data_IF_434920481936
#
_entry.id   IF_434920481936
#
_cell.length_a   1.000
_cell.length_b   1.000
_cell.length_c   1.000
_cell.angle_alpha   90.00
_cell.angle_beta   90.00
_cell.angle_gamma   90.00
#
_symmetry.space_group_name_H-M   'P 1'
#
loop_
_entity.id
_entity.type
_entity.pdbx_description
1 polymer ?
#
# COMPACT_ATOMS: atom_id res chain seq x y z
N UNK A 1 -45.28 -16.10 -15.10
CA UNK A 1 -43.88 -15.83 -15.49
C UNK A 1 -43.96 -16.01 -17.10
N UNK A 2 -43.94 -14.83 -17.91
CA UNK A 2 -44.23 -15.80 -19.20
C UNK A 2 -42.39 -15.17 -19.73
N UNK A 3 -41.58 -16.02 -19.80
CA UNK A 3 -39.90 -15.98 -19.80
C UNK A 3 -40.43 -15.76 -21.41
N UNK A 4 -39.91 -14.60 -22.51
CA UNK A 4 -40.26 -14.84 -24.16
C UNK A 4 -39.22 -15.44 -24.36
N UNK A 5 -39.31 -16.86 -25.41
CA UNK A 5 -38.87 -17.83 -26.36
C UNK A 5 -37.45 -17.54 -26.68
N UNK A 6 -36.70 -16.21 -26.68
CA UNK A 6 -35.86 -15.26 -27.58
C UNK A 6 -34.59 -15.10 -26.93
N UNK A 7 -34.69 -15.67 -25.92
CA UNK A 7 -33.44 -15.11 -24.68
C UNK A 7 -32.15 -16.12 -24.51
N UNK A 8 -32.55 -17.58 -25.08
CA UNK A 8 -32.17 -18.89 -25.47
C UNK A 8 -30.91 -18.93 -26.14
N UNK A 9 -30.42 -17.92 -27.07
CA UNK A 9 -29.92 -18.71 -28.19
C UNK A 9 -28.86 -16.90 -28.48
N UNK A 10 -28.43 -16.32 -27.83
CA UNK A 10 -27.95 -15.05 -28.29
C UNK A 10 -26.53 -15.49 -28.09
N UNK A 11 -25.86 -16.29 -29.85
CA UNK A 11 -24.33 -16.32 -29.41
C UNK A 11 -24.34 -14.78 -30.48
N UNK A 12 -22.45 -14.73 -29.56
CA UNK A 12 -21.93 -13.60 -30.15
C UNK A 12 -21.57 -14.20 -31.18
N UNK A 13 -21.72 -13.05 -32.30
CA UNK A 13 -21.05 -13.61 -33.65
C UNK A 13 -20.23 -12.25 -33.80
N UNK A 14 -18.61 -12.84 -34.16
CA UNK A 14 -17.95 -11.52 -34.70
C UNK A 14 -18.39 -11.30 -36.47
N UNK A 15 -19.10 -10.33 -36.28
CA UNK A 15 -19.38 -9.57 -37.92
C UNK A 15 -18.53 -9.16 -38.79
N UNK A 16 -17.98 -9.10 -39.77
CA UNK A 16 -17.41 -8.01 -41.03
C UNK A 16 -17.52 -6.82 -40.49
N UNK A 17 -18.51 -5.59 -39.77
CA UNK A 17 -18.67 -4.56 -39.45
C UNK A 17 -17.51 -4.56 -38.69
N UNK A 18 -17.88 -5.37 -37.58
CA UNK A 18 -17.17 -5.63 -36.05
C UNK A 18 -15.49 -5.52 -36.66
N UNK A 19 -14.65 -6.65 -37.28
CA UNK A 19 -13.69 -6.76 -37.62
C UNK A 19 -13.12 -5.41 -38.48
N UNK A 20 -14.02 -4.95 -38.95
CA UNK A 20 -13.56 -3.65 -39.91
C UNK A 20 -13.07 -2.61 -38.88
N UNK A 21 -13.96 -2.03 -38.22
CA UNK A 21 -14.14 -1.23 -36.84
C UNK A 21 -12.73 -1.52 -35.91
N UNK A 22 -12.51 -3.34 -35.63
CA UNK A 22 -11.52 -3.31 -34.15
C UNK A 22 -10.67 -3.11 -35.83
N UNK A 23 -10.21 -2.92 -36.67
CA UNK A 23 -9.42 -2.96 -37.77
C UNK A 23 -8.71 -1.11 -37.67
N UNK A 24 -9.75 -0.24 -37.74
CA UNK A 24 -9.70 1.50 -37.10
C UNK A 24 -8.79 1.69 -35.73
N UNK A 25 -8.73 0.68 -34.77
CA UNK A 25 -8.15 1.06 -33.33
C UNK A 25 -6.79 0.88 -33.69
N UNK A 26 -6.33 2.44 -32.91
CA UNK A 26 -4.49 2.27 -33.20
C UNK A 26 -4.10 1.20 -32.28
N UNK A 27 -3.66 0.21 -33.23
CA UNK A 27 -2.34 -0.56 -32.70
C UNK A 27 -1.50 0.17 -31.97
N UNK A 28 -1.66 0.01 -30.56
CA UNK A 28 -0.96 0.59 -29.36
C UNK A 28 0.43 0.03 -29.64
N UNK A 29 0.99 0.95 -30.53
CA UNK A 29 2.56 0.40 -30.57
C UNK A 29 3.25 0.26 -29.12
N UNK A 30 3.58 -0.58 -28.61
CA UNK A 30 4.30 -0.33 -27.43
C UNK A 30 5.91 0.31 -27.45
N UNK A 31 5.55 1.30 -27.61
CA UNK A 31 7.07 1.85 -26.99
C UNK A 31 7.76 1.56 -26.03
N UNK A 32 8.73 2.44 -25.41
CA UNK A 32 9.90 1.54 -24.55
C UNK A 32 9.01 2.03 -23.38
N UNK A 33 7.98 0.66 -22.63
CA UNK A 33 7.16 0.95 -21.46
C UNK A 33 8.36 1.49 -20.17
N UNK A 34 7.78 2.08 -19.38
CA UNK A 34 8.53 1.85 -17.84
C UNK A 34 9.48 0.64 -17.46
N UNK A 35 9.29 -0.32 -17.71
CA UNK A 35 9.82 -1.79 -17.12
C UNK A 35 10.43 -2.33 -18.37
N UNK A 36 10.26 -2.01 -19.47
CA UNK A 36 11.34 -2.35 -20.37
C UNK A 36 12.44 -1.55 -20.26
N UNK A 37 12.73 -0.50 -19.71
CA UNK A 37 13.66 0.67 -19.98
C UNK A 37 14.75 -0.13 -18.60
N UNK A 38 16.00 0.31 -18.96
CA UNK A 38 17.21 -0.59 -18.29
C UNK A 38 17.07 0.34 -17.18
N UNK A 39 17.89 -0.40 -16.12
CA UNK A 39 17.56 -0.49 -14.49
C UNK A 39 18.08 0.82 -13.99
N UNK A 40 18.96 1.23 -14.55
CA UNK A 40 19.95 2.59 -14.65
C UNK A 40 18.94 3.78 -14.72
N UNK A 41 17.79 3.95 -15.72
CA UNK A 41 16.91 4.94 -16.07
C UNK A 41 15.66 4.58 -15.16
N UNK A 42 15.40 3.43 -14.54
CA UNK A 42 14.60 2.94 -13.45
C UNK A 42 14.81 3.62 -12.25
N UNK A 43 15.97 3.47 -11.94
CA UNK A 43 16.66 3.91 -10.85
C UNK A 43 16.68 5.78 -10.34
N UNK A 44 16.86 5.74 -11.33
CA UNK A 44 17.17 7.74 -11.78
C UNK A 44 15.87 8.04 -11.45
N UNK A 45 14.76 7.18 -11.98
CA UNK A 45 13.30 8.10 -12.01
C UNK A 45 12.99 7.79 -10.94
N UNK A 46 13.19 6.97 -10.13
CA UNK A 46 12.32 6.72 -8.30
C UNK A 46 13.37 7.36 -7.43
N UNK A 47 14.91 8.06 -8.10
CA UNK A 47 15.40 8.87 -7.16
C UNK A 47 14.27 10.10 -7.00
N UNK A 48 13.61 10.78 -8.38
CA UNK A 48 13.49 11.65 -7.93
C UNK A 48 11.51 11.91 -7.18
N UNK A 49 11.41 10.92 -7.05
CA UNK A 49 9.82 10.36 -6.45
C UNK A 49 9.93 10.56 -4.35
N UNK A 50 9.61 11.10 -3.87
CA UNK A 50 8.99 10.26 -2.32
C UNK A 50 9.06 9.11 -2.43
N UNK A 51 8.98 8.90 -1.33
CA UNK A 51 9.16 7.14 -0.81
C UNK A 51 7.47 6.82 -1.21
N UNK A 52 6.16 7.67 -0.82
CA UNK A 52 5.23 7.14 -0.98
C UNK A 52 4.58 7.58 -2.34
N UNK A 53 4.80 7.87 -3.57
CA UNK A 53 5.20 8.04 -5.07
C UNK A 53 6.16 7.01 -5.80
N UNK A 54 7.35 6.82 -4.83
CA UNK A 54 7.55 5.40 -5.66
C UNK A 54 7.29 4.34 -5.10
N UNK A 55 6.70 4.24 -4.18
CA UNK A 55 6.01 2.69 -3.56
C UNK A 55 4.67 2.75 -4.48
N UNK A 56 3.55 3.94 -5.17
CA UNK A 56 2.76 3.59 -5.81
C UNK A 56 3.47 3.40 -7.17
N UNK A 57 4.30 3.96 -7.76
CA UNK A 57 4.70 3.53 -9.20
C UNK A 57 5.83 2.02 -8.93
N UNK A 58 5.95 1.36 -7.81
CA UNK A 58 6.47 0.52 -7.65
C UNK A 58 5.30 -0.56 -7.50
N UNK A 59 4.22 -0.30 -7.01
CA UNK A 59 3.40 -1.47 -6.84
C UNK A 59 2.61 -1.72 -8.53
N UNK A 60 2.81 -0.62 -9.43
CA UNK A 60 2.00 -0.86 -10.72
C UNK A 60 2.59 -2.02 -11.60
N UNK A 61 3.87 -2.63 -11.23
CA UNK A 61 4.60 -3.80 -11.64
C UNK A 61 5.55 -4.23 -10.68
N UNK A 62 5.41 -5.95 -11.01
CA UNK A 62 6.49 -6.92 -10.06
C UNK A 62 7.93 -5.76 -10.45
N UNK A 63 8.08 -5.88 -11.25
CA UNK A 63 9.37 -5.89 -11.38
C UNK A 63 10.03 -4.00 -10.78
N UNK A 64 9.24 -3.64 -10.77
CA UNK A 64 9.62 -1.81 -10.59
C UNK A 64 9.48 -2.00 -8.58
N UNK A 65 8.79 -2.83 -8.33
CA UNK A 65 8.72 -3.02 -6.44
C UNK A 65 9.82 -3.60 -6.36
N UNK A 66 11.21 -4.50 -7.05
CA UNK A 66 11.89 -4.72 -6.78
C UNK A 66 12.88 -3.31 -6.88
N UNK A 67 12.73 -2.67 -7.84
CA UNK A 67 13.76 -1.37 -7.92
C UNK A 67 13.17 -0.30 -6.97
N UNK A 68 11.74 -0.03 -5.94
CA UNK A 68 11.46 0.34 -4.71
C UNK A 68 12.61 -0.10 -3.62
N UNK A 69 12.45 -1.66 -3.43
CA UNK A 69 13.15 -1.90 -2.81
C UNK A 69 14.34 -2.03 -2.57
N UNK A 70 14.96 -2.51 -3.78
CA UNK A 70 16.36 -1.65 -4.01
C UNK A 70 16.33 -0.48 -2.96
N UNK A 71 16.04 0.65 -3.40
CA UNK A 71 16.06 2.05 -3.22
C UNK A 71 16.13 2.18 -1.72
N UNK A 72 15.07 1.81 -1.09
CA UNK A 72 14.59 1.87 0.16
C UNK A 72 14.62 1.23 1.10
N UNK A 73 15.23 -0.30 0.70
CA UNK A 73 15.54 -1.49 1.69
C UNK A 73 13.99 -2.22 2.35
N UNK A 74 13.52 -1.48 2.64
CA UNK A 74 12.19 -1.86 3.57
C UNK A 74 11.08 -1.82 2.96
N UNK A 75 10.24 -2.08 3.49
CA UNK A 75 8.83 -2.26 3.26
C UNK A 75 8.02 -1.07 3.27
N UNK A 76 7.08 -0.45 2.64
CA UNK A 76 6.65 0.77 3.34
C UNK A 76 5.81 0.73 4.90
N UNK A 77 6.79 1.96 5.75
CA UNK A 77 6.02 1.31 7.27
C UNK A 77 4.85 2.55 7.45
N UNK A 78 4.36 2.13 7.82
CA UNK A 78 2.72 2.37 7.54
C UNK A 78 2.36 3.82 8.50
N UNK A 79 3.60 4.38 9.55
CA UNK A 79 3.75 5.78 9.85
C UNK A 79 4.29 7.02 9.21
N UNK A 80 4.59 6.30 7.47
CA UNK A 80 5.01 6.96 6.28
C UNK A 80 3.94 7.86 6.36
N UNK A 81 4.56 9.48 6.05
CA UNK A 81 3.93 10.02 6.06
C UNK A 81 4.65 11.45 4.89
N UNK A 82 4.03 12.08 3.94
CA UNK A 82 4.54 13.37 2.97
C UNK A 82 5.40 14.13 4.53
N UNK A 83 6.67 14.13 4.20
CA UNK A 83 7.11 15.42 4.64
C UNK A 83 7.39 16.65 3.94
N UNK A 84 6.35 17.73 4.78
CA UNK A 84 6.77 18.99 4.14
C UNK A 84 7.69 20.37 4.79
N UNK A 85 7.44 21.55 4.76
CA UNK A 85 6.91 21.99 3.10
C UNK A 85 7.78 21.12 2.12
N UNK A 86 7.33 20.86 0.61
CA UNK A 86 7.51 20.38 -0.89
C UNK A 86 6.85 20.90 -1.51
N UNK A 87 7.88 21.26 -2.31
CA UNK A 87 7.46 22.03 -3.85
C UNK A 87 6.24 21.69 -4.37
N UNK A 88 5.54 20.34 -4.64
CA UNK A 88 4.44 19.47 -5.22
C UNK A 88 3.41 20.75 -3.87
N UNK A 89 3.25 20.94 -2.52
CA UNK A 89 2.72 21.72 -1.84
C UNK A 89 1.74 23.06 -2.70
N UNK A 90 2.90 23.70 -3.51
CA UNK A 90 2.57 24.57 -3.80
C UNK A 90 0.84 24.44 -4.95
N UNK A 91 0.80 23.40 -5.31
CA UNK A 91 -0.21 22.96 -6.45
C UNK A 91 -1.54 23.13 -5.01
N UNK A 92 -1.06 22.56 -3.63
CA UNK A 92 -2.49 22.36 -2.76
C UNK A 92 -2.64 24.13 -2.28
N UNK A 93 -1.57 24.74 -2.11
CA UNK A 93 -1.79 26.10 -1.65
C UNK A 93 -3.11 26.92 -2.08
N UNK A 94 -3.62 26.64 -3.59
CA UNK A 94 -4.51 27.11 -4.36
C UNK A 94 -5.81 26.50 -3.45
N UNK A 95 -5.46 25.52 -2.93
CA UNK A 95 -7.07 24.59 -2.53
C UNK A 95 -6.60 24.89 -0.99
N UNK A 96 -5.96 24.99 -0.41
CA UNK A 96 -5.89 25.82 1.00
C UNK A 96 -5.75 23.91 1.89
N UNK A 97 -5.35 23.85 2.91
CA UNK A 97 -4.79 23.29 3.89
C UNK A 97 -6.08 21.91 3.73
N UNK A 98 -5.63 21.13 2.94
CA UNK A 98 -6.61 19.73 2.88
C UNK A 98 -6.17 19.03 3.62
N UNK A 99 -7.71 18.51 4.83
CA UNK A 99 -7.61 17.97 6.26
C UNK A 99 -7.72 16.41 5.37
N UNK A 100 -7.33 15.52 6.05
CA UNK A 100 -8.21 14.09 5.48
C UNK A 100 -9.74 14.06 5.74
N UNK A 101 -10.18 13.35 4.73
CA UNK A 101 -12.04 13.05 5.42
C UNK A 101 -11.89 11.99 5.91
N UNK A 102 -10.73 11.31 6.71
CA UNK A 102 -10.90 10.14 7.79
C UNK A 102 -10.52 10.28 8.44
N UNK A 103 -9.31 11.33 8.88
CA UNK A 103 -8.71 11.41 10.49
C UNK A 103 -9.11 12.88 10.98
N UNK A 104 -9.53 13.90 9.92
CA UNK A 104 -8.86 15.08 10.19
C UNK A 104 -7.81 15.75 10.36
N UNK A 105 -6.86 14.76 10.24
CA UNK A 105 -5.60 15.47 10.34
C UNK A 105 -4.87 15.78 9.01
N UNK A 106 -3.95 16.64 9.03
CA UNK A 106 -3.64 17.13 7.72
C UNK A 106 -2.16 16.25 8.05
N UNK A 107 -0.89 15.47 6.64
CA UNK A 107 -0.24 14.65 6.68
C UNK A 107 -0.77 13.37 7.90
N UNK A 108 -1.88 12.59 7.70
CA UNK A 108 -2.21 11.77 8.24
C UNK A 108 -1.28 10.46 7.91
N UNK A 109 -1.18 9.63 9.06
CA UNK A 109 -0.25 8.19 9.04
C UNK A 109 -1.27 7.22 8.46
N UNK A 110 -0.84 6.16 7.67
CA UNK A 110 -1.52 5.04 6.76
C UNK A 110 -2.20 3.93 8.62
N UNK A 111 -1.31 4.03 9.37
CA UNK A 111 -1.84 3.06 9.86
C UNK A 111 -2.90 3.53 11.20
N UNK A 112 -2.91 5.14 11.18
CA UNK A 112 -4.48 5.43 11.76
C UNK A 112 -5.61 5.67 11.27
N UNK A 113 -5.50 5.16 9.84
CA UNK A 113 -6.68 4.94 8.93
C UNK A 113 -7.32 3.63 8.80
N UNK A 114 -6.13 2.45 8.84
CA UNK A 114 -6.34 1.02 8.63
C UNK A 114 -6.52 0.52 10.03
N UNK A 115 -6.69 1.66 11.48
CA UNK A 115 -6.60 0.81 12.45
C UNK A 115 -8.17 0.35 12.95
N UNK A 116 -8.87 0.86 12.27
CA UNK A 116 -10.63 0.15 12.52
C UNK A 116 -10.79 -1.32 11.43
N UNK A 117 -9.74 -1.05 10.91
CA UNK A 117 -9.92 -2.35 9.80
C UNK A 117 -9.07 -3.84 10.55
N UNK A 118 -7.96 -3.46 11.58
CA UNK A 118 -7.76 -4.35 12.27
C UNK A 118 -8.32 -4.97 13.36
N UNK A 119 -7.90 -6.07 13.39
CA UNK A 119 -8.92 -7.10 14.44
C UNK A 119 -8.13 -6.66 15.80
N UNK A 120 -8.99 -6.61 16.72
CA UNK A 120 -9.29 -6.19 18.62
C UNK A 120 -7.92 -7.09 19.38
N UNK A 121 -7.40 -7.75 18.67
CA UNK A 121 -6.48 -8.26 19.23
C UNK A 121 -4.92 -7.67 18.56
N UNK A 122 -5.35 -7.15 17.69
CA UNK A 122 -4.09 -6.20 16.93
C UNK A 122 -3.46 -4.46 17.75
N UNK A 123 -2.72 -4.34 17.71
CA UNK A 123 -2.58 -2.79 17.91
C UNK A 123 -0.90 -2.56 17.39
N UNK A 124 -0.93 -1.05 16.85
CA UNK A 124 -0.20 -0.42 16.60
C UNK A 124 0.76 -0.26 17.36
N UNK A 125 2.40 -0.74 16.57
CA UNK A 125 3.61 -0.22 17.46
C UNK A 125 4.18 0.33 16.87
N UNK A 126 4.40 1.73 17.34
CA UNK A 126 5.06 2.94 16.75
C UNK A 126 6.90 2.32 16.79
N UNK A 127 7.42 1.74 17.77
CA UNK A 127 8.95 1.24 17.33
C UNK A 127 9.07 0.31 16.36
N UNK A 128 7.76 -0.78 15.93
CA UNK A 128 8.45 -1.76 15.01
C UNK A 128 7.68 -1.13 13.50
N UNK A 129 6.56 0.24 14.18
CA UNK A 129 5.90 0.81 12.55
C UNK A 129 5.20 -0.55 11.93
N UNK A 130 4.41 -0.97 13.03
CA UNK A 130 3.39 -2.36 12.05
C UNK A 130 2.48 -2.24 12.97
N UNK A 131 1.83 -3.35 12.92
CA UNK A 131 0.44 -4.04 13.99
C UNK A 131 0.97 -5.34 14.01
N UNK A 132 0.74 -5.68 15.61
CA UNK A 132 0.61 -7.25 16.24
C UNK A 132 0.37 -7.57 17.19
N UNK A 133 0.04 -8.46 18.15
CA UNK A 133 -0.24 -8.44 19.28
C UNK A 133 -0.04 -7.66 20.01
N UNK A 134 -1.82 -7.15 20.69
CA UNK A 134 -1.68 -5.89 22.04
C UNK A 134 -0.79 -6.49 22.98
N UNK A 135 -0.72 -5.48 23.47
CA UNK A 135 -0.02 -4.92 25.12
C UNK A 135 -0.94 -5.57 25.86
N UNK A 136 -0.02 -6.14 27.22
CA UNK A 136 -0.55 -6.54 28.50
C UNK A 136 -0.81 -5.70 28.35
N UNK A 137 -2.82 -5.93 29.74
CA UNK A 137 -3.20 -5.29 30.20
C UNK A 137 -2.64 -4.69 31.26
N UNK A 138 -2.57 -3.26 31.57
CA UNK A 138 -1.65 -2.71 32.90
C UNK A 138 -0.13 -1.88 31.87
N UNK A 139 -0.06 -2.57 30.81
CA UNK A 139 1.21 -2.13 30.07
C UNK A 139 1.23 -0.41 30.35
N UNK A 140 2.30 0.39 29.41
CA UNK A 140 2.42 2.06 29.53
C UNK A 140 1.46 2.25 28.21
N UNK A 141 0.87 3.21 28.39
CA UNK A 141 0.15 4.06 27.35
C UNK A 141 0.90 3.69 26.13
N UNK A 142 2.06 4.45 26.16
CA UNK A 142 2.65 4.74 24.57
C UNK A 142 3.71 3.58 24.55
N UNK A 143 4.71 3.47 23.47
CA UNK A 143 5.31 2.50 22.84
C UNK A 143 6.51 3.30 23.21
N UNK A 144 7.21 2.80 23.81
CA UNK A 144 8.83 2.94 24.04
C UNK A 144 9.99 1.94 24.18
N UNK A 145 11.07 2.28 23.81
CA UNK A 145 12.30 1.39 23.92
C UNK A 145 12.56 0.64 24.96
N UNK A 146 12.70 -0.92 24.22
CA UNK A 146 12.47 -2.07 25.92
C UNK A 146 13.73 -2.36 25.69
N UNK A 147 14.61 -1.96 25.14
CA UNK A 147 16.61 -2.14 25.10
C UNK A 147 17.12 -1.10 24.12
N UNK A 148 18.11 -0.26 24.93
CA UNK A 148 19.03 0.40 24.66
C UNK A 148 19.65 -0.01 23.07
N UNK A 149 20.28 -1.38 23.28
CA UNK A 149 20.78 -2.07 22.36
C UNK A 149 19.74 -2.47 20.60
N UNK A 150 18.58 -2.50 21.23
CA UNK A 150 17.74 -2.71 19.85
C UNK A 150 16.77 -2.00 19.84
N UNK A 151 17.02 -0.71 18.71
CA UNK A 151 16.02 0.14 18.57
C UNK A 151 14.62 -0.28 18.25
N UNK A 152 14.57 -0.97 17.76
CA UNK A 152 12.86 -1.63 17.33
C UNK A 152 12.51 -2.33 18.02
N UNK A 153 13.04 -2.71 19.44
CA UNK A 153 12.34 -3.84 20.54
C UNK A 153 11.65 -2.75 20.87
N UNK A 154 10.16 -3.03 21.40
CA UNK A 154 9.23 -2.49 22.09
C UNK A 154 9.06 -2.84 22.92
N UNK A 155 9.64 -2.23 24.33
CA UNK A 155 9.23 -2.55 25.97
C UNK A 155 7.56 -2.81 26.06
N UNK A 156 6.58 -1.90 25.37
CA UNK A 156 5.27 -2.05 25.86
C UNK A 156 5.17 -3.45 25.20
N UNK A 157 5.41 -3.83 23.89
CA UNK A 157 5.13 -4.73 23.18
C UNK A 157 6.09 -5.97 23.43
N UNK A 158 5.65 -7.18 24.50
CA UNK A 158 7.49 -7.65 24.78
C UNK A 158 7.20 -9.03 23.81
N UNK A 159 6.32 -9.18 23.39
CA UNK A 159 6.16 -10.14 21.98
C UNK A 159 6.64 -9.93 20.35
N UNK A 160 7.29 -10.87 19.75
CA UNK A 160 7.77 -10.29 18.41
C UNK A 160 6.01 -10.33 17.68
N UNK A 161 5.58 -9.08 17.49
CA UNK A 161 4.61 -8.49 16.41
C UNK A 161 5.60 -8.95 15.16
N UNK A 162 4.92 -10.09 15.16
CA UNK A 162 5.69 -10.49 14.04
C UNK A 162 5.25 -9.79 12.27
N UNK A 163 6.68 -8.92 11.91
CA UNK A 163 6.07 -8.40 10.54
C UNK A 163 5.36 -9.37 9.79
N UNK A 164 3.81 -9.54 9.71
CA UNK A 164 3.13 -10.63 9.24
C UNK A 164 4.30 -10.42 7.21
N UNK A 165 5.01 -11.87 7.30
CA UNK A 165 5.01 -11.73 5.49
C UNK A 165 3.96 -12.24 4.81
N UNK A 166 3.94 -12.17 3.44
CA UNK A 166 2.87 -12.48 2.96
C UNK A 166 3.23 -13.70 2.79
N UNK A 167 4.51 -14.33 3.15
CA UNK A 167 4.95 -15.81 2.80
C UNK A 167 4.73 -15.72 4.03
N UNK A 168 4.53 -15.85 5.21
CA UNK A 168 3.89 -16.32 6.65
C UNK A 168 2.66 -16.48 6.35
N UNK A 169 2.31 -17.54 5.70
CA UNK A 169 0.51 -18.19 5.01
C UNK A 169 0.25 -18.34 6.90
N UNK A 170 0.32 -18.79 7.97
CA UNK A 170 0.42 -19.06 8.90
C UNK A 170 0.69 -18.37 10.17
N UNK A 171 0.02 -17.17 9.95
CA UNK A 171 0.06 -15.86 11.59
C UNK A 171 -1.44 -16.38 11.53
N UNK A 172 -1.74 -17.50 12.71
CA UNK A 172 -2.70 -17.79 13.88
C UNK A 172 -2.29 -16.93 15.18
N UNK A 173 -3.97 -16.41 14.81
CA UNK A 173 -4.10 -15.61 16.47
C UNK A 173 -4.00 -16.32 17.54
N UNK A 174 -3.58 -16.27 18.39
CA UNK A 174 -3.25 -17.25 20.01
C UNK A 174 -5.03 -17.37 20.10
N UNK A 175 -5.57 -18.55 20.25
CA UNK A 175 -6.73 -19.04 20.12
C UNK A 175 -7.16 -18.65 21.74
N UNK A 176 -8.34 -17.54 21.86
CA UNK A 176 -8.60 -17.40 22.99
C UNK A 176 -9.70 -18.13 23.63
N UNK A 177 -8.66 -19.07 24.42
CA UNK A 177 -9.22 -20.07 25.40
C UNK A 177 -10.74 -19.26 26.01
N UNK A 178 -11.79 -19.44 25.56
CA UNK A 178 -13.22 -19.16 26.53
C UNK A 178 -13.09 -20.14 27.53
#
# INVERSE_FOLDING_TARGET
MTSSPEEEDWEFEITADLIQRLALIPKRTQGPALPNLPTELQLEIFSYLDQIDSCCLGLASPNLYVVFRAIHGTKMPLNTRRIGPNRLESAWEVVGKQECQQCGIYRCELHQHIKTWMPKELEYCAMKQNFGLRAIDGAKEHCFRGKPSKPKRCGRHPLRTTSVHQDDASFSLPSTAS
#
